data_IF_947400606736
#
_entry.id   IF_947400606736
#
_cell.length_a   1.000
_cell.length_b   1.000
_cell.length_c   1.000
_cell.angle_alpha   90.00
_cell.angle_beta   90.00
_cell.angle_gamma   90.00
#
_symmetry.space_group_name_H-M   'P 1'
#
loop_
_entity.id
_entity.type
_entity.pdbx_description
1 polymer ?
#
# COMPACT_ATOMS: atom_id res chain seq x y z
N UNK A 1 17.17 -55.13 8.08
CA UNK A 1 17.10 -53.67 8.03
C UNK A 1 16.81 -53.16 6.90
N UNK A 2 16.10 -52.52 6.28
CA UNK A 2 15.53 -51.48 5.53
C UNK A 2 15.43 -49.88 5.57
N UNK A 3 16.34 -49.09 4.91
CA UNK A 3 15.86 -47.69 5.44
C UNK A 3 15.23 -47.78 4.31
N UNK A 4 14.23 -46.80 4.38
CA UNK A 4 13.26 -46.16 3.17
C UNK A 4 13.60 -44.64 3.72
N UNK A 5 14.58 -43.87 2.78
CA UNK A 5 14.54 -42.54 2.72
C UNK A 5 13.36 -41.63 1.89
N UNK A 6 12.94 -41.36 2.32
CA UNK A 6 11.78 -40.46 1.86
C UNK A 6 12.35 -39.57 1.16
N UNK A 7 12.88 -39.25 0.07
CA UNK A 7 13.06 -38.22 -0.65
C UNK A 7 11.36 -37.66 -1.01
N UNK A 8 11.41 -36.68 0.11
CA UNK A 8 10.30 -36.49 0.18
C UNK A 8 10.66 -34.61 -1.12
N UNK A 9 10.56 -34.89 -2.06
CA UNK A 9 11.17 -33.30 -3.18
C UNK A 9 10.28 -32.23 -2.50
N UNK A 10 11.33 -31.21 -1.50
CA UNK A 10 11.58 -29.77 -1.14
C UNK A 10 10.30 -29.32 -2.32
N UNK A 11 9.05 -29.35 -1.35
CA UNK A 11 7.72 -28.52 -2.16
C UNK A 11 8.30 -27.16 -2.05
N UNK A 12 8.55 -26.18 -3.13
CA UNK A 12 9.17 -25.00 -3.02
C UNK A 12 8.27 -24.51 -1.53
N UNK A 13 8.90 -23.74 -1.26
CA UNK A 13 8.52 -22.99 0.33
C UNK A 13 7.84 -21.74 -0.40
N UNK A 14 7.22 -21.98 -0.94
CA UNK A 14 5.77 -20.99 -1.59
C UNK A 14 5.76 -19.74 -0.32
N UNK A 15 6.48 -19.27 0.07
CA UNK A 15 5.86 -17.83 0.53
C UNK A 15 4.81 -17.48 0.31
N UNK A 16 4.15 -17.97 1.64
CA UNK A 16 2.52 -17.24 1.45
C UNK A 16 2.71 -15.80 0.72
N UNK A 17 1.29 -15.31 0.07
CA UNK A 17 1.84 -14.17 -0.71
C UNK A 17 1.20 -13.11 0.50
N UNK A 18 1.96 -12.59 0.56
CA UNK A 18 1.60 -11.35 1.77
C UNK A 18 -0.03 -10.90 1.97
N UNK A 19 -0.34 -10.70 2.58
CA UNK A 19 -1.82 -10.12 3.37
C UNK A 19 -1.34 -8.99 3.34
N UNK A 20 -1.95 -7.68 4.03
CA UNK A 20 -2.22 -6.77 4.27
C UNK A 20 -3.78 -6.41 4.67
N UNK A 21 -4.14 -5.31 5.80
CA UNK A 21 -5.31 -5.17 6.06
C UNK A 21 -5.11 -3.57 6.36
N UNK A 22 -6.22 -2.55 5.89
CA UNK A 22 -6.19 -0.89 5.66
C UNK A 22 -7.31 -0.59 6.39
N UNK A 23 -7.02 0.65 6.90
CA UNK A 23 -8.10 1.56 7.67
C UNK A 23 -7.74 2.62 6.64
N UNK A 24 -8.54 3.36 5.95
CA UNK A 24 -8.93 4.75 5.28
C UNK A 24 -9.81 5.63 6.28
N UNK A 25 -8.71 6.86 6.34
CA UNK A 25 -9.88 7.75 6.71
C UNK A 25 -9.61 9.71 6.05
N UNK A 26 -10.97 9.97 5.75
CA UNK A 26 -11.17 11.06 5.43
C UNK A 26 -11.20 11.91 6.38
N UNK A 27 -10.10 13.40 6.32
CA UNK A 27 -9.83 14.27 7.24
C UNK A 27 -10.52 15.30 6.72
N UNK A 28 -11.47 16.22 7.60
CA UNK A 28 -12.02 17.14 7.28
C UNK A 28 -11.23 18.34 6.85
N UNK A 29 -9.66 18.30 6.67
CA UNK A 29 -9.15 19.44 6.24
C UNK A 29 -8.24 19.01 4.79
N UNK A 30 -9.05 18.10 3.91
CA UNK A 30 -8.57 17.48 2.86
C UNK A 30 -7.62 16.84 2.20
N UNK A 31 -7.21 15.88 3.56
CA UNK A 31 -6.22 14.64 3.54
C UNK A 31 -6.64 13.07 3.84
N UNK A 32 -6.75 12.59 3.18
CA UNK A 32 -6.88 11.01 2.83
C UNK A 32 -5.54 10.48 4.31
N UNK A 33 -6.14 9.48 5.00
CA UNK A 33 -5.13 8.97 5.88
C UNK A 33 -5.19 7.31 5.69
N UNK A 34 -4.43 6.48 4.47
CA UNK A 34 -4.50 5.30 4.69
C UNK A 34 -3.45 4.56 5.45
N UNK A 35 -3.81 4.09 6.86
CA UNK A 35 -3.28 3.35 7.56
C UNK A 35 -2.98 1.74 7.44
N UNK A 36 -2.08 1.17 7.09
CA UNK A 36 -1.57 -0.33 7.29
C UNK A 36 -1.94 -0.74 8.48
N UNK A 37 -3.02 -1.18 9.08
CA UNK A 37 -4.01 -2.05 10.27
C UNK A 37 -3.05 -3.41 10.56
N UNK A 38 -2.76 -4.02 9.56
CA UNK A 38 -2.06 -5.41 9.40
C UNK A 38 -1.25 -5.85 8.29
N UNK A 39 0.08 -6.13 8.83
CA UNK A 39 0.89 -6.70 7.39
C UNK A 39 1.72 -7.72 8.10
N UNK A 40 1.62 -9.06 7.67
CA UNK A 40 2.21 -10.41 8.06
C UNK A 40 3.21 -10.40 7.92
N UNK A 41 3.89 -9.58 7.10
CA UNK A 41 5.49 -9.68 6.55
C UNK A 41 5.84 -8.34 5.75
N UNK A 42 6.82 -8.04 6.52
CA UNK A 42 7.42 -6.35 6.29
C UNK A 42 8.16 -6.97 4.64
N UNK A 43 7.64 -6.05 3.86
CA UNK A 43 7.40 -5.69 2.49
C UNK A 43 8.84 -4.93 2.76
N UNK A 44 9.39 -4.71 1.21
CA UNK A 44 10.66 -3.77 0.88
C UNK A 44 9.62 -2.81 -0.11
N UNK A 45 9.81 -1.34 0.58
CA UNK A 45 9.37 0.02 0.00
C UNK A 45 9.80 -0.15 -1.36
N UNK A 46 10.93 -0.54 -1.96
CA UNK A 46 11.28 -0.27 -3.24
C UNK A 46 10.06 -1.18 -4.42
N UNK A 47 9.78 -2.21 -3.64
CA UNK A 47 9.27 -3.19 -4.68
C UNK A 47 7.45 -3.09 -4.55
N UNK A 48 7.19 -2.01 -3.43
CA UNK A 48 5.55 -1.72 -3.27
C UNK A 48 5.33 -0.50 -4.38
N UNK A 49 4.33 -0.82 -4.95
CA UNK A 49 3.97 0.17 -5.82
C UNK A 49 2.38 1.26 -5.24
N UNK A 50 2.60 1.96 -5.67
CA UNK A 50 0.79 2.51 -5.23
C UNK A 50 0.34 2.98 -6.58
N UNK A 51 -1.29 2.89 -6.72
CA UNK A 51 -1.64 3.28 -7.75
C UNK A 51 -3.04 3.80 -7.09
N UNK A 52 -3.39 5.16 -7.65
CA UNK A 52 -4.44 5.83 -7.29
C UNK A 52 -5.28 5.82 -8.55
N UNK A 53 -5.91 6.02 -8.77
CA UNK A 53 -7.47 5.65 -9.78
C UNK A 53 -8.58 6.21 -9.54
N UNK A 54 -8.62 6.74 -10.30
CA UNK A 54 -10.64 8.08 -10.24
C UNK A 54 -11.33 6.83 -11.66
N UNK A 55 -12.47 6.63 -11.26
CA UNK A 55 -13.22 5.74 -12.18
C UNK A 55 -13.79 6.70 -12.78
N UNK A 56 -13.78 7.91 -12.68
CA UNK A 56 -14.52 8.79 -12.89
C UNK A 56 -13.84 9.93 -13.76
N UNK A 57 -13.09 10.34 -13.84
CA UNK A 57 -11.92 11.24 -14.43
C UNK A 57 -10.74 10.45 -15.44
N UNK A 58 -11.44 9.13 -15.42
CA UNK A 58 -10.53 8.39 -15.48
C UNK A 58 -8.41 8.55 -15.50
N UNK A 59 -7.97 9.60 -14.40
CA UNK A 59 -7.24 9.99 -14.03
C UNK A 59 -6.78 8.93 -13.12
N UNK A 60 -4.90 8.67 -13.35
CA UNK A 60 -4.35 7.51 -13.18
C UNK A 60 -3.23 7.82 -12.40
N UNK A 61 -2.91 7.71 -11.29
CA UNK A 61 -1.36 8.78 -10.77
C UNK A 61 -1.03 7.24 -9.90
N UNK A 62 0.66 6.56 -10.25
CA UNK A 62 1.27 5.70 -9.90
C UNK A 62 3.00 6.27 -9.60
N UNK A 63 2.97 5.61 -8.70
CA UNK A 63 4.51 5.79 -8.41
C UNK A 63 4.81 4.51 -7.58
N UNK A 64 6.15 4.67 -6.84
CA UNK A 64 7.03 3.84 -5.55
C UNK A 64 6.94 4.17 -4.77
N UNK A 65 6.75 3.36 -3.38
CA UNK A 65 7.34 4.21 -2.31
C UNK A 65 8.08 4.53 -1.62
N UNK A 66 9.02 4.44 -2.41
CA UNK A 66 10.63 4.85 -2.62
C UNK A 66 10.63 6.34 -2.95
N UNK A 67 9.94 6.81 -3.96
CA UNK A 67 10.55 7.97 -4.49
C UNK A 67 10.49 8.67 -3.94
N UNK A 68 10.96 9.47 -4.41
CA UNK A 68 11.73 10.80 -3.57
C UNK A 68 10.96 11.63 -3.09
N UNK A 69 9.81 11.66 -3.94
CA UNK A 69 8.91 12.85 -4.08
C UNK A 69 7.28 12.44 -3.01
N UNK A 70 7.34 10.78 -2.35
CA UNK A 70 6.93 9.65 -1.77
C UNK A 70 7.14 9.83 -0.43
N UNK A 71 8.43 9.00 -0.21
CA UNK A 71 9.01 8.31 0.78
C UNK A 71 9.33 9.70 1.95
N UNK A 72 8.08 9.75 2.95
CA UNK A 72 8.84 10.93 4.05
C UNK A 72 8.72 12.48 3.72
N UNK A 73 7.73 12.83 2.05
CA UNK A 73 7.76 13.96 1.88
C UNK A 73 6.30 14.39 2.62
N UNK A 74 6.47 15.59 2.97
CA UNK A 74 4.92 16.32 3.50
C UNK A 74 4.51 17.27 2.38
N UNK A 75 3.30 17.40 1.63
CA UNK A 75 2.49 17.98 1.15
C UNK A 75 2.66 18.05 -0.66
N UNK A 76 3.26 16.62 -0.48
CA UNK A 76 3.09 16.10 -2.18
C UNK A 76 1.78 15.52 -2.34
N UNK A 77 1.24 15.34 -3.33
CA UNK A 77 -0.35 14.48 -3.80
C UNK A 77 -0.74 13.17 -3.04
N UNK A 78 0.75 12.31 -2.69
CA UNK A 78 1.30 11.20 -2.45
C UNK A 78 2.14 11.07 -1.50
N UNK A 79 2.00 10.72 -0.17
CA UNK A 79 3.04 10.75 1.29
C UNK A 79 2.96 9.75 1.93
N UNK A 80 4.42 8.89 1.44
CA UNK A 80 3.97 7.63 2.59
C UNK A 80 4.82 7.93 3.88
N UNK A 81 4.88 7.88 4.47
CA UNK A 81 5.50 7.95 6.03
C UNK A 81 5.55 6.62 7.08
N UNK A 82 6.51 6.18 6.81
CA UNK A 82 7.26 4.75 7.65
C UNK A 82 6.89 5.18 9.37
N UNK A 83 6.52 5.14 10.34
CA UNK A 83 6.03 4.55 11.50
C UNK A 83 7.61 4.45 12.36
N UNK A 84 8.25 3.85 11.56
CA UNK A 84 9.45 2.69 12.63
C UNK A 84 10.69 3.41 12.03
N UNK A 85 10.90 4.07 10.85
CA UNK A 85 11.76 4.92 10.18
C UNK A 85 12.93 3.52 9.56
N UNK A 86 12.20 2.52 10.19
CA UNK A 86 13.23 1.28 9.78
C UNK A 86 13.24 0.83 8.15
N UNK A 87 12.69 1.81 6.90
CA UNK A 87 13.17 2.02 5.31
C UNK A 87 12.76 0.16 5.52
N UNK A 88 11.41 -0.08 5.61
CA UNK A 88 10.28 -1.01 5.61
C UNK A 88 8.89 -0.85 5.59
N UNK A 89 8.36 -1.59 4.75
CA UNK A 89 6.59 -1.33 4.91
C UNK A 89 6.33 -2.01 5.92
N UNK A 90 5.83 -1.83 7.22
CA UNK A 90 5.12 -2.71 8.45
C UNK A 90 4.15 -2.04 8.44
N UNK A 91 3.28 -3.05 9.68
CA UNK A 91 2.16 -2.54 10.43
C UNK A 91 2.50 -1.12 11.24
N UNK A 92 1.07 -0.47 11.01
CA UNK A 92 0.89 1.09 11.58
C UNK A 92 1.65 2.20 10.32
N UNK A 93 2.56 1.98 9.73
CA UNK A 93 2.67 2.83 8.23
C UNK A 93 1.51 3.87 8.04
N UNK A 94 1.10 4.36 7.71
CA UNK A 94 0.66 5.02 6.14
C UNK A 94 0.76 5.95 5.01
N UNK A 95 -0.06 6.32 4.22
CA UNK A 95 -0.07 6.89 2.94
C UNK A 95 -0.73 8.05 3.66
N UNK A 96 -0.58 9.56 3.10
CA UNK A 96 -1.26 10.48 3.37
C UNK A 96 -2.00 11.32 1.82
N UNK A 97 -3.00 10.92 1.57
CA UNK A 97 -3.28 11.75 0.13
C UNK A 97 -3.77 13.39 0.43
N UNK A 98 -3.55 13.91 -0.39
CA UNK A 98 -3.91 15.42 -0.71
C UNK A 98 -5.10 15.72 -1.61
N UNK A 99 -6.39 15.22 -1.01
CA UNK A 99 -7.26 15.46 -1.61
C UNK A 99 -7.64 16.84 -2.18
N UNK A 100 -7.30 18.12 -2.24
CA UNK A 100 -7.24 19.44 -3.02
C UNK A 100 -6.35 19.41 -4.06
N UNK A 101 -5.21 18.63 -4.32
CA UNK A 101 -4.15 18.53 -5.48
C UNK A 101 -4.81 17.58 -6.37
N UNK A 102 -5.17 16.39 -5.80
CA UNK A 102 -5.79 15.50 -6.88
C UNK A 102 -7.20 16.03 -7.05
N UNK A 103 -8.32 16.53 -6.43
CA UNK A 103 -9.66 16.65 -6.58
C UNK A 103 -10.68 15.28 -6.10
N UNK A 104 -9.95 15.03 -4.64
CA UNK A 104 -10.24 13.56 -4.21
C UNK A 104 -11.46 13.86 -3.43
N UNK A 105 -12.34 15.24 -3.02
CA UNK A 105 -13.09 15.76 -2.17
C UNK A 105 -14.53 14.54 -2.74
N UNK A 106 -15.00 15.07 -4.00
CA UNK A 106 -15.96 14.38 -4.60
C UNK A 106 -16.14 12.24 -3.96
N UNK A 107 -14.89 12.16 -3.60
CA UNK A 107 -15.11 10.56 -3.79
C UNK A 107 -14.33 9.67 -5.25
N UNK A 108 -14.89 8.93 -5.14
CA UNK A 108 -14.37 7.91 -6.69
C UNK A 108 -13.35 7.53 -6.86
N UNK A 109 -12.31 8.11 -6.08
CA UNK A 109 -11.01 7.58 -5.66
C UNK A 109 -10.80 6.21 -5.18
N UNK A 110 -9.98 5.42 -5.67
CA UNK A 110 -9.31 4.14 -5.39
C UNK A 110 -7.78 4.35 -4.97
N UNK A 111 -7.24 3.58 -3.93
CA UNK A 111 -6.03 3.55 -3.90
C UNK A 111 -5.74 1.90 -3.77
N UNK A 112 -4.67 1.26 -4.53
CA UNK A 112 -4.65 0.10 -4.37
C UNK A 112 -2.81 0.19 -4.21
N UNK A 113 -2.30 -0.80 -3.41
CA UNK A 113 -0.94 -1.20 -2.88
C UNK A 113 -0.69 -2.47 -3.78
N UNK A 114 0.44 -2.37 -4.63
CA UNK A 114 0.94 -3.69 -5.22
C UNK A 114 2.31 -4.12 -5.00
N UNK A 115 2.47 -5.58 -4.16
CA UNK A 115 3.86 -6.02 -4.16
C UNK A 115 4.37 -6.65 -5.44
N UNK A 116 5.56 -5.41 -6.13
CA UNK A 116 5.65 -6.37 -7.23
C UNK A 116 6.54 -7.54 -7.66
N UNK A 117 6.95 -7.51 -5.93
CA UNK A 117 8.08 -8.48 -6.08
C UNK A 117 7.49 -10.09 -5.84
N UNK A 118 6.08 -9.97 -5.36
CA UNK A 118 5.18 -11.25 -5.64
C UNK A 118 4.44 -11.15 -6.02
N UNK A 119 3.73 -9.56 -6.95
CA UNK A 119 2.92 -9.89 -7.91
C UNK A 119 1.44 -9.81 -7.14
N UNK A 120 1.37 -9.07 -5.81
CA UNK A 120 0.13 -9.35 -5.51
C UNK A 120 -0.50 -8.11 -4.87
N UNK A 121 -1.72 -8.06 -5.24
CA UNK A 121 -2.31 -6.60 -4.58
C UNK A 121 -2.29 -6.92 -2.77
N UNK A 122 -1.79 -6.20 -2.35
CA UNK A 122 -1.87 -5.94 -0.80
C UNK A 122 -3.18 -5.73 -0.34
N UNK A 123 -3.18 -4.32 -0.80
CA UNK A 123 -4.64 -3.49 -0.57
C UNK A 123 -5.07 -2.92 -2.23
N UNK A 124 -6.34 -2.87 -2.22
CA UNK A 124 -7.56 -2.15 -3.01
C UNK A 124 -8.82 -1.55 -2.31
N UNK A 125 -8.69 -0.32 -1.73
CA UNK A 125 -9.63 0.76 -1.11
C UNK A 125 -10.40 2.25 -1.91
N UNK A 126 -11.48 2.09 -1.16
CA UNK A 126 -11.79 3.16 -2.01
C UNK A 126 -11.50 4.47 -1.08
N UNK A 127 -11.85 5.60 -1.43
CA UNK A 127 -11.42 6.48 -0.59
C UNK A 127 -12.48 7.29 -0.44
N UNK A 128 -12.95 7.97 1.15
CA UNK A 128 -14.36 8.37 1.51
C UNK A 128 -14.45 9.56 0.93
N UNK A 129 -15.45 9.77 0.00
CA UNK A 129 -15.53 11.35 0.06
C UNK A 129 -15.46 12.81 1.30
N UNK A 130 -14.55 13.64 1.54
CA UNK A 130 -14.83 14.16 2.72
C UNK A 130 -15.86 14.91 2.46
N UNK A 131 -17.22 14.98 2.94
CA UNK A 131 -18.24 15.78 2.98
C UNK A 131 -17.85 17.38 4.10
N UNK A 132 -17.99 18.53 3.40
CA UNK A 132 -17.75 19.27 4.27
C UNK A 132 -18.98 19.66 4.83
#
# INVERSE_FOLDING_TARGET
MVFIMFQGALSTTEKSPPQASTSVKGLENGFHVVRLSSLDQALDPAAVRYTLYNSSSGTVEQGYLVDNDVYGVVGAPVSFHDRDAGYSVTQGDYLVISSEELGADEGGWRLQLVDERSGVVLIDVRLPAIVS
#
